data_IF_734987130812
#
_entry.id   IF_734987130812
#
_cell.length_a   1.000
_cell.length_b   1.000
_cell.length_c   1.000
_cell.angle_alpha   90.00
_cell.angle_beta   90.00
_cell.angle_gamma   90.00
#
_symmetry.space_group_name_H-M   'P 1'
#
loop_
_entity.id
_entity.type
_entity.pdbx_description
1 polymer ?
#
# COMPACT_ATOMS: atom_id res chain seq x y z
N UNK A 1 0.24 21.82 30.91
CA UNK A 1 0.25 20.76 30.49
C UNK A 1 -1.04 20.64 29.33
N UNK A 2 -0.54 20.64 27.89
CA UNK A 2 -1.58 21.10 26.95
C UNK A 2 -2.32 19.86 26.27
N UNK A 3 -2.90 19.04 27.04
CA UNK A 3 -3.47 17.66 26.38
C UNK A 3 -4.00 17.56 24.90
N UNK A 4 -3.16 17.70 23.99
CA UNK A 4 -3.61 17.55 22.73
C UNK A 4 -4.65 16.06 22.57
N UNK A 5 -6.27 16.42 22.44
CA UNK A 5 -7.24 15.65 22.35
C UNK A 5 -6.93 15.03 20.78
N UNK A 6 -6.37 14.39 20.39
CA UNK A 6 -6.31 13.62 19.19
C UNK A 6 -8.18 13.16 18.98
N UNK A 7 -8.29 13.47 17.59
CA UNK A 7 -10.06 13.02 17.27
C UNK A 7 -9.54 11.91 16.54
N UNK A 8 -10.72 11.26 17.36
CA UNK A 8 -10.65 9.59 16.89
C UNK A 8 -10.68 9.71 15.43
N UNK A 9 -9.72 8.24 15.08
CA UNK A 9 -9.30 8.57 13.71
C UNK A 9 -10.43 8.11 13.06
N UNK A 10 -10.80 8.15 12.08
CA UNK A 10 -11.96 7.49 10.92
C UNK A 10 -11.67 5.83 10.76
N UNK A 11 -12.52 5.68 10.71
CA UNK A 11 -12.73 4.48 11.10
C UNK A 11 -11.85 3.68 9.80
N UNK A 12 -11.77 4.18 8.34
CA UNK A 12 -11.10 3.77 6.86
C UNK A 12 -9.21 3.20 7.85
N UNK A 13 -8.96 4.04 8.74
CA UNK A 13 -7.43 4.20 9.02
C UNK A 13 -7.49 3.02 10.30
N UNK A 14 -8.48 2.72 11.27
CA UNK A 14 -8.71 1.65 11.82
C UNK A 14 -8.66 0.44 11.37
N UNK A 15 -9.23 0.18 10.11
CA UNK A 15 -9.37 -1.10 9.32
C UNK A 15 -7.98 -1.35 8.99
N UNK A 16 -7.43 -0.15 7.96
CA UNK A 16 -5.79 0.04 7.47
C UNK A 16 -4.91 -0.10 8.83
N UNK A 17 -4.54 -0.01 9.84
CA UNK A 17 -3.90 -0.18 11.06
C UNK A 17 -4.06 -1.58 11.61
N UNK A 18 -5.50 -2.57 11.78
CA UNK A 18 -5.84 -3.55 12.01
C UNK A 18 -4.99 -4.49 11.12
N UNK A 19 -5.14 -5.15 9.68
CA UNK A 19 -4.74 -5.48 8.43
C UNK A 19 -3.60 -5.21 8.54
N UNK A 20 -2.76 -3.87 9.01
CA UNK A 20 -1.15 -3.85 9.16
C UNK A 20 -0.65 -4.85 9.95
N UNK A 21 -1.24 -4.19 11.58
CA UNK A 21 -0.78 -4.96 12.89
C UNK A 21 -0.66 -6.53 12.36
N UNK A 22 -1.58 -7.05 12.11
CA UNK A 22 -1.93 -8.47 11.38
C UNK A 22 -1.25 -9.23 11.01
N UNK A 23 -0.92 -8.80 9.73
CA UNK A 23 0.05 -8.96 8.49
C UNK A 23 1.24 -9.17 8.79
N UNK A 24 1.85 -8.46 9.47
CA UNK A 24 2.90 -7.84 10.37
C UNK A 24 3.32 -8.78 10.97
N UNK A 25 2.63 -9.23 11.79
CA UNK A 25 2.83 -10.22 13.15
C UNK A 25 3.16 -11.77 12.35
N UNK A 26 2.02 -11.80 11.38
CA UNK A 26 1.95 -12.95 10.64
C UNK A 26 3.43 -13.46 9.59
N UNK A 27 3.56 -12.27 9.01
CA UNK A 27 4.80 -12.26 8.21
C UNK A 27 6.04 -12.58 9.17
N UNK A 28 5.79 -11.62 10.24
CA UNK A 28 7.68 -12.01 10.88
C UNK A 28 7.53 -13.73 11.11
N UNK A 29 6.66 -14.15 12.04
CA UNK A 29 6.50 -15.28 12.24
C UNK A 29 6.66 -16.26 11.12
N UNK A 30 6.18 -16.20 9.68
CA UNK A 30 6.29 -16.62 8.67
C UNK A 30 7.49 -17.18 8.20
N UNK A 31 8.44 -15.94 7.95
CA UNK A 31 9.64 -15.28 7.57
C UNK A 31 10.42 -15.97 8.80
N UNK A 32 10.26 -16.35 9.93
CA UNK A 32 11.04 -16.99 10.92
C UNK A 32 10.50 -18.56 10.42
N UNK A 33 9.99 -19.05 9.79
CA UNK A 33 9.50 -20.56 9.14
C UNK A 33 9.19 -21.19 10.77
N UNK A 34 7.85 -20.70 11.45
CA UNK A 34 7.56 -20.86 12.63
C UNK A 34 6.04 -21.80 12.17
N UNK A 35 6.05 -23.07 12.10
CA UNK A 35 4.74 -23.56 11.64
C UNK A 35 3.41 -23.22 11.64
N UNK A 36 3.24 -22.92 12.80
CA UNK A 36 1.66 -22.49 13.22
C UNK A 36 1.50 -21.31 12.07
N UNK A 37 2.54 -20.56 11.97
CA UNK A 37 2.48 -19.27 11.05
C UNK A 37 2.20 -20.02 9.24
N UNK A 38 3.10 -20.75 9.26
CA UNK A 38 2.77 -21.45 7.38
C UNK A 38 1.69 -22.27 7.88
N UNK A 39 1.18 -23.06 8.87
CA UNK A 39 -0.03 -23.63 8.57
C UNK A 39 -1.44 -22.45 8.72
N UNK A 40 -1.42 -21.58 9.11
CA UNK A 40 -2.35 -20.24 8.82
C UNK A 40 -2.58 -19.44 8.09
N UNK A 41 -1.19 -19.20 7.02
CA UNK A 41 -1.18 -18.40 5.66
C UNK A 41 -1.71 -19.92 4.45
N UNK A 42 -1.79 -20.88 5.01
CA UNK A 42 -2.23 -22.28 3.97
C UNK A 42 -3.57 -22.50 4.53
N UNK A 43 -3.92 -22.16 5.33
CA UNK A 43 -6.01 -21.71 5.70
C UNK A 43 -6.55 -20.58 5.22
N UNK A 44 -5.28 -19.18 5.28
CA UNK A 44 -6.05 -17.92 4.78
C UNK A 44 -5.94 -17.80 3.34
N UNK A 45 -4.98 -18.37 2.32
CA UNK A 45 -4.93 -18.48 0.91
C UNK A 45 -6.34 -19.28 0.31
N UNK A 46 -7.12 -20.03 1.03
CA UNK A 46 -8.10 -20.62 0.66
C UNK A 46 -9.72 -19.84 0.31
N UNK A 47 -8.95 -18.84 1.26
CA UNK A 47 -10.41 -17.54 1.41
C UNK A 47 -10.48 -16.26 0.30
N UNK A 48 -8.61 -16.54 -0.29
CA UNK A 48 -8.32 -15.36 -1.46
C UNK A 48 -9.64 -15.22 -2.49
N UNK A 49 -10.52 -14.28 -3.05
CA UNK A 49 -11.31 -13.74 -3.96
C UNK A 49 -12.94 -15.13 -3.69
N UNK A 50 -13.17 -15.23 -2.62
CA UNK A 50 -14.28 -15.90 -1.69
C UNK A 50 -15.02 -14.66 -0.82
N UNK A 51 -16.28 -15.17 -0.61
CA UNK A 51 -17.02 -14.33 0.16
C UNK A 51 -16.45 -14.38 1.98
N UNK A 52 -16.43 -13.28 2.81
CA UNK A 52 -15.91 -13.62 4.20
C UNK A 52 -16.70 -14.67 4.87
N UNK A 53 -18.34 -14.75 4.65
CA UNK A 53 -19.28 -15.39 5.57
C UNK A 53 -19.19 -16.68 4.94
N UNK A 54 -18.64 -16.64 4.10
CA UNK A 54 -18.30 -18.30 3.46
C UNK A 54 -17.46 -19.06 3.87
N UNK A 55 -16.47 -18.54 4.84
CA UNK A 55 -15.82 -19.18 5.21
C UNK A 55 -15.26 -19.76 7.33
N UNK A 56 -16.38 -20.39 7.65
CA UNK A 56 -15.58 -20.25 8.78
C UNK A 56 -15.15 -20.32 9.49
N UNK A 57 -14.03 -21.27 8.89
CA UNK A 57 -12.42 -21.66 9.11
C UNK A 57 -11.32 -20.62 9.44
N UNK A 58 -11.85 -19.42 8.81
CA UNK A 58 -11.32 -17.85 8.84
C UNK A 58 -11.50 -17.29 9.83
N UNK A 59 -12.47 -18.03 10.56
CA UNK A 59 -13.07 -16.49 11.46
C UNK A 59 -12.43 -16.63 12.63
N UNK A 60 -11.94 -17.54 13.50
CA UNK A 60 -10.73 -17.74 14.01
C UNK A 60 -9.41 -17.51 14.04
N UNK A 61 -9.02 -17.39 12.38
CA UNK A 61 -7.68 -16.92 12.54
C UNK A 61 -7.60 -15.40 11.72
N UNK A 62 -8.74 -14.89 11.43
CA UNK A 62 -9.18 -13.06 11.63
C UNK A 62 -9.31 -12.68 12.68
N UNK A 63 -8.64 -12.41 13.31
CA UNK A 63 -9.09 -11.96 14.52
C UNK A 63 -9.52 -10.29 14.70
N UNK A 64 -10.85 -9.65 14.04
CA UNK A 64 -11.48 -8.57 13.82
C UNK A 64 -12.09 -8.35 15.89
N UNK A 65 -11.79 -9.13 16.44
CA UNK A 65 -12.13 -7.88 17.82
C UNK A 65 -11.74 -6.73 18.19
N UNK A 66 -10.73 -6.10 17.85
CA UNK A 66 -10.40 -4.81 18.10
C UNK A 66 -11.12 -3.48 17.21
N UNK A 67 -11.73 -3.96 16.18
CA UNK A 67 -12.98 -2.94 15.47
C UNK A 67 -14.49 -2.99 16.66
N UNK A 68 -14.60 -4.06 17.30
CA UNK A 68 -15.47 -4.08 17.93
C UNK A 68 -15.23 -3.21 19.61
N UNK A 69 -14.02 -2.82 19.87
CA UNK A 69 -13.38 -1.78 20.89
C UNK A 69 -14.45 -0.59 20.50
N UNK A 70 -14.65 0.10 21.56
CA UNK A 70 -15.04 1.27 21.39
C UNK A 70 -14.27 1.92 21.40
N UNK A 71 -14.83 2.68 20.10
CA UNK A 71 -13.47 3.79 19.75
C UNK A 71 -13.22 5.03 21.10
N UNK A 72 -12.01 6.24 20.62
CA UNK A 72 -11.90 6.95 21.14
C UNK A 72 -12.86 8.18 21.74
N UNK A 73 -14.15 8.26 20.75
CA UNK A 73 -15.08 8.87 20.37
C UNK A 73 -16.21 8.46 21.12
N UNK A 74 -16.04 7.07 21.85
CA UNK A 74 -16.99 6.46 22.90
C UNK A 74 -18.18 5.80 22.50
N UNK A 75 -18.10 5.54 21.16
CA UNK A 75 -18.91 4.92 20.60
C UNK A 75 -18.48 3.47 19.55
N UNK A 76 -19.71 2.54 19.32
CA UNK A 76 -18.99 1.45 18.72
C UNK A 76 -19.43 1.81 17.54
N UNK A 77 -18.89 1.00 16.79
CA UNK A 77 -18.78 0.30 15.02
C UNK A 77 -20.35 0.57 14.80
N UNK A 78 -21.01 1.16 14.01
CA UNK A 78 -22.69 0.37 13.31
C UNK A 78 -22.04 -0.92 12.89
N UNK A 79 -23.26 -1.65 12.49
CA UNK A 79 -23.00 -2.79 12.15
C UNK A 79 -22.93 -3.27 10.81
N UNK A 80 -23.19 -2.15 9.84
CA UNK A 80 -22.83 -1.72 8.53
C UNK A 80 -21.32 -1.64 8.75
N UNK A 81 -20.64 -0.58 9.17
CA UNK A 81 -19.40 -0.37 9.40
C UNK A 81 -18.59 -1.51 9.62
N UNK A 82 -19.00 -2.32 10.65
CA UNK A 82 -18.32 -3.66 10.95
C UNK A 82 -18.28 -4.76 10.39
N UNK A 83 -19.61 -4.90 9.92
CA UNK A 83 -19.02 -5.58 8.42
C UNK A 83 -18.30 -5.28 7.23
N UNK A 84 -18.61 -4.33 6.78
CA UNK A 84 -17.66 -3.47 5.53
C UNK A 84 -16.35 -3.66 5.99
N UNK A 85 -15.67 -3.65 7.47
CA UNK A 85 -14.31 -3.80 7.80
C UNK A 85 -13.82 -4.83 8.17
N UNK A 86 -14.56 -5.89 8.25
CA UNK A 86 -14.42 -7.17 8.41
C UNK A 86 -14.19 -7.95 7.21
N UNK A 87 -15.19 -7.60 6.52
CA UNK A 87 -14.63 -7.59 4.73
C UNK A 87 -13.27 -7.29 3.93
N UNK A 88 -13.34 -6.20 4.72
CA UNK A 88 -11.90 -5.77 4.05
C UNK A 88 -10.89 -6.08 4.66
N UNK A 89 -10.80 -6.49 5.64
CA UNK A 89 -9.67 -7.58 6.67
C UNK A 89 -9.09 -8.90 5.96
N UNK A 90 -10.63 -9.55 5.55
CA UNK A 90 -10.67 -10.67 5.47
C UNK A 90 -10.31 -10.42 3.83
N UNK A 91 -10.45 -9.80 2.42
CA UNK A 91 -9.83 -9.62 1.56
C UNK A 91 -8.54 -9.45 1.77
N UNK A 92 -7.79 -8.42 2.46
CA UNK A 92 -6.36 -7.79 2.50
C UNK A 92 -5.96 -9.34 3.12
N UNK A 93 -6.04 -10.12 3.91
CA UNK A 93 -5.47 -10.83 4.99
C UNK A 93 -5.04 -11.86 3.71
N UNK A 94 -6.28 -12.35 2.95
CA UNK A 94 -6.04 -13.37 2.19
C UNK A 94 -5.32 -12.85 1.02
N UNK A 95 -5.10 -12.04 0.13
CA UNK A 95 -4.39 -11.51 -0.67
C UNK A 95 -3.16 -11.65 -0.43
N UNK A 96 -2.79 -10.70 0.80
CA UNK A 96 -1.63 -11.19 1.27
C UNK A 96 -1.07 -12.61 1.48
N UNK A 97 -1.65 -13.40 1.78
CA UNK A 97 -1.16 -15.19 2.12
C UNK A 97 -0.74 -15.53 0.90
N UNK A 98 -1.85 -15.28 -0.35
CA UNK A 98 -1.21 -15.52 -1.81
C UNK A 98 -0.03 -14.68 -2.04
N UNK A 99 -0.10 -13.37 -1.78
CA UNK A 99 1.73 -13.02 -2.26
C UNK A 99 3.04 -13.23 -1.79
N UNK A 100 2.58 -13.85 -0.16
CA UNK A 100 4.12 -14.08 0.15
C UNK A 100 3.94 -15.85 0.21
N UNK A 101 3.36 -16.59 -0.26
CA UNK A 101 3.26 -17.91 -0.40
C UNK A 101 4.75 -18.37 -1.40
N UNK A 102 5.40 -18.57 -0.29
CA UNK A 102 6.65 -19.40 -0.91
C UNK A 102 7.64 -18.08 -1.09
N UNK A 103 8.02 -17.21 -0.61
CA UNK A 103 8.59 -15.94 -0.81
C UNK A 103 9.18 -15.80 1.08
N UNK A 104 10.57 -15.36 0.46
CA UNK A 104 11.98 -15.69 1.92
C UNK A 104 11.75 -13.82 2.10
N UNK A 105 11.41 -12.77 1.24
CA UNK A 105 10.93 -11.22 1.50
C UNK A 105 9.73 -11.28 2.19
N UNK A 106 9.58 -9.65 2.62
CA UNK A 106 8.60 -9.28 2.96
C UNK A 106 7.47 -8.70 1.62
N UNK A 107 5.95 -9.37 1.63
CA UNK A 107 5.30 -8.73 0.45
C UNK A 107 4.43 -7.92 0.86
N UNK A 108 4.45 -7.41 2.58
CA UNK A 108 3.92 -6.91 2.87
C UNK A 108 4.71 -5.76 3.51
N UNK A 109 4.59 -4.31 2.63
CA UNK A 109 5.36 -3.00 3.15
C UNK A 109 4.73 -2.05 3.02
N UNK A 110 4.83 -1.14 4.10
CA UNK A 110 4.51 -0.01 4.57
C UNK A 110 4.37 1.86 3.34
N UNK A 111 3.39 1.97 2.87
CA UNK A 111 3.80 2.54 1.60
C UNK A 111 4.15 4.15 2.35
N UNK A 112 5.13 4.78 1.48
CA UNK A 112 5.64 5.87 1.89
C UNK A 112 6.03 6.95 0.72
N UNK A 113 6.15 8.09 0.83
CA UNK A 113 5.85 9.41 -0.22
C UNK A 113 7.72 8.60 -0.81
N UNK A 114 8.66 8.25 -0.39
CA UNK A 114 9.92 8.23 -0.98
C UNK A 114 9.86 7.12 -1.48
N UNK A 115 8.85 5.77 -1.17
CA UNK A 115 8.94 4.37 -1.26
C UNK A 115 7.46 3.98 -1.48
N UNK A 116 6.95 4.44 -2.44
CA UNK A 116 5.10 4.56 -2.95
C UNK A 116 5.07 2.65 -2.68
N UNK A 117 4.45 2.38 -1.52
CA UNK A 117 3.68 0.76 -1.89
C UNK A 117 1.88 0.70 -2.31
N UNK A 118 1.84 1.40 -2.87
CA UNK A 118 0.10 1.59 -3.39
C UNK A 118 -0.09 0.39 -4.41
N UNK A 119 -1.32 0.39 -4.20
CA UNK A 119 -2.08 -0.72 -5.77
C UNK A 119 -1.24 0.29 -6.85
N UNK A 120 -1.60 1.12 -7.35
CA UNK A 120 -0.90 1.95 -8.40
C UNK A 120 0.33 1.49 -8.48
N UNK A 121 1.24 1.68 -7.46
CA UNK A 121 2.64 2.14 -7.59
C UNK A 121 2.96 0.83 -7.91
N UNK A 122 2.40 -0.41 -7.20
CA UNK A 122 3.12 -1.61 -7.48
C UNK A 122 2.19 -2.27 -8.38
N UNK A 123 1.68 -1.99 -9.18
CA UNK A 123 0.89 -2.73 -10.84
C UNK A 123 1.98 -1.85 -11.92
N UNK A 124 2.22 -0.69 -11.70
CA UNK A 124 3.51 -0.17 -12.62
C UNK A 124 4.59 -0.75 -12.44
N UNK A 125 5.20 -1.18 -10.94
CA UNK A 125 6.83 -1.64 -10.92
C UNK A 125 6.73 -3.09 -11.90
N UNK A 126 5.34 -3.51 -11.97
CA UNK A 126 5.32 -5.20 -13.08
C UNK A 126 5.78 -4.60 -14.56
N UNK A 127 5.61 -3.54 -15.21
CA UNK A 127 5.98 -2.86 -16.31
C UNK A 127 7.66 -3.01 -16.29
N UNK A 128 7.82 -2.91 -17.51
CA UNK A 128 9.04 -2.66 -17.80
C UNK A 128 9.84 -0.78 -17.55
N UNK A 129 10.77 -0.66 -17.24
CA UNK A 129 10.92 1.06 -17.24
C UNK A 129 10.76 1.86 -18.63
N UNK A 130 10.25 2.72 -18.92
CA UNK A 130 9.78 3.27 -19.86
C UNK A 130 8.54 2.98 -20.63
N UNK A 131 8.28 1.83 -20.58
CA UNK A 131 7.23 1.56 -20.97
C UNK A 131 5.73 1.31 -20.29
N UNK A 132 4.66 1.52 -20.93
CA UNK A 132 3.11 1.33 -20.38
C UNK A 132 2.90 0.24 -21.14
N UNK A 133 2.63 -0.88 -20.25
CA UNK A 133 1.92 -2.40 -20.27
C UNK A 133 0.22 -1.88 -20.25
N UNK A 134 -0.17 -1.50 -20.98
CA UNK A 134 -1.14 -1.42 -21.28
C UNK A 134 -2.49 -2.11 -20.74
N UNK A 135 -2.23 -3.74 -21.14
CA UNK A 135 -2.75 -4.65 -20.64
C UNK A 135 -2.78 -4.88 -19.28
N UNK A 136 -1.82 -4.82 -18.35
CA UNK A 136 -1.58 -4.79 -16.95
C UNK A 136 -2.76 -3.27 -16.40
N UNK A 137 -2.53 -1.99 -16.96
CA UNK A 137 -3.60 -1.14 -16.46
C UNK A 137 -4.80 -1.00 -16.87
N UNK A 138 -5.11 -1.54 -17.68
CA UNK A 138 -6.68 -1.74 -18.05
C UNK A 138 -7.38 -3.28 -17.67
N UNK A 139 -6.45 -4.25 -16.81
CA UNK A 139 -6.68 -4.84 -15.09
C UNK A 139 -6.77 -3.74 -14.03
N UNK A 140 -6.29 -3.32 -13.54
CA UNK A 140 -5.94 -2.41 -12.82
C UNK A 140 -7.38 -1.50 -12.64
N UNK A 141 -7.39 -0.96 -13.72
CA UNK A 141 -9.17 -0.40 -14.12
C UNK A 141 -10.49 -1.23 -13.82
N UNK A 142 -10.32 -1.94 -14.85
CA UNK A 142 -11.44 -3.32 -14.26
C UNK A 142 -11.39 -3.53 -13.09
N UNK A 143 -10.31 -3.89 -11.97
CA UNK A 143 -10.30 -4.22 -10.92
C UNK A 143 -11.45 -3.16 -9.97
N UNK A 144 -11.01 -1.93 -10.43
CA UNK A 144 -11.88 -0.50 -9.73
C UNK A 144 -13.45 -0.58 -9.74
N UNK A 145 -13.65 -0.86 -11.38
CA UNK A 145 -14.93 -1.15 -12.26
C UNK A 145 -15.75 -2.66 -11.25
N UNK A 146 -15.08 -3.27 -10.43
CA UNK A 146 -16.13 -4.30 -10.60
C UNK A 146 -17.45 -4.14 -9.49
N UNK A 147 -18.49 -5.04 -9.68
CA UNK A 147 -19.56 -4.94 -9.47
C UNK A 147 -20.07 -5.31 -7.91
N UNK A 148 -18.97 -5.77 -7.19
CA UNK A 148 -19.42 -6.19 -6.03
C UNK A 148 -17.95 -6.30 -5.25
N UNK A 149 -17.78 -6.80 -4.17
CA UNK A 149 -16.45 -6.59 -3.20
C UNK A 149 -16.01 -8.05 -3.66
N UNK A 150 -16.40 -8.97 -3.90
CA UNK A 150 -16.14 -10.58 -4.16
C UNK A 150 -15.48 -10.33 -5.37
N UNK A 151 -15.87 -9.88 -6.62
CA UNK A 151 -15.48 -9.89 -8.33
C UNK A 151 -14.65 -9.20 -7.94
N UNK A 152 -14.31 -7.75 -6.99
CA UNK A 152 -12.89 -7.19 -7.02
C UNK A 152 -12.11 -7.81 -6.34
N UNK A 153 -12.40 -8.62 -5.10
CA UNK A 153 -10.94 -9.48 -4.43
C UNK A 153 -10.53 -10.66 -5.73
N UNK A 154 -11.47 -11.36 -6.48
CA UNK A 154 -10.84 -12.13 -7.48
C UNK A 154 -10.08 -11.52 -8.51
N UNK A 155 -10.62 -10.16 -8.66
CA UNK A 155 -9.48 -9.31 -10.01
C UNK A 155 -8.47 -8.69 -9.40
N UNK A 156 -8.28 -8.49 -7.84
CA UNK A 156 -7.64 -8.22 -7.11
C UNK A 156 -5.90 -9.59 -6.95
N UNK A 157 -6.85 -10.40 -6.78
CA UNK A 157 -5.72 -12.19 -6.30
C UNK A 157 -5.41 -11.95 -7.57
N UNK A 158 -5.87 -11.61 -9.21
CA UNK A 158 -4.93 -12.12 -10.39
C UNK A 158 -3.74 -10.66 -10.45
N UNK A 159 -3.94 -9.98 -9.84
CA UNK A 159 -2.86 -8.79 -9.99
C UNK A 159 -1.94 -9.17 -9.13
N UNK A 160 -2.73 -9.45 -7.77
CA UNK A 160 -1.54 -10.02 -6.54
C UNK A 160 -0.55 -11.73 -6.98
N UNK A 161 -1.12 -12.35 -8.07
CA UNK A 161 -0.47 -13.14 -8.54
C UNK A 161 1.08 -13.33 -9.17
N UNK A 162 0.28 -11.76 -10.22
CA UNK A 162 1.60 -10.95 -10.67
C UNK A 162 2.51 -10.56 -10.49
N UNK A 163 2.10 -9.82 -8.79
CA UNK A 163 3.03 -9.25 -8.09
C UNK A 163 4.08 -10.06 -7.14
N UNK A 164 3.39 -11.03 -6.77
CA UNK A 164 3.80 -12.38 -6.35
C UNK A 164 5.61 -12.78 -7.46
N UNK A 165 5.20 -13.18 -8.39
CA UNK A 165 6.29 -13.25 -9.43
C UNK A 165 7.05 -12.55 -9.29
N UNK A 166 7.44 -11.11 -9.68
CA UNK A 166 8.05 -10.24 -9.57
C UNK A 166 8.59 -9.96 -8.25
N UNK A 167 7.89 -10.41 -7.11
CA UNK A 167 8.22 -10.48 -5.35
C UNK A 167 7.50 -8.38 -5.41
N UNK A 168 6.99 -7.95 -6.03
CA UNK A 168 6.74 -7.01 -5.95
C UNK A 168 5.97 -6.02 -4.68
N UNK A 169 6.04 -6.36 -3.68
CA UNK A 169 5.76 -5.62 -2.17
C UNK A 169 4.20 -4.73 -2.35
N UNK A 170 3.93 -5.19 -1.17
CA UNK A 170 2.65 -4.07 -1.81
C UNK A 170 2.03 -3.64 -0.28
N UNK A 171 1.67 -2.17 0.13
CA UNK A 171 0.93 -2.45 1.47
C UNK A 171 -0.51 -3.03 1.67
N UNK A 172 -0.66 -3.66 2.17
CA UNK A 172 -2.10 -4.38 2.10
C UNK A 172 -2.82 -3.85 3.70
N UNK A 173 -1.98 -2.95 4.62
CA UNK A 173 -2.85 -2.34 5.22
C UNK A 173 -3.67 -1.33 4.53
N UNK A 174 -2.70 -0.09 3.73
CA UNK A 174 -3.87 0.74 2.85
C UNK A 174 -4.61 0.21 2.14
N UNK A 175 -4.10 -0.90 1.50
CA UNK A 175 -5.01 -1.55 0.73
C UNK A 175 -6.69 -2.08 1.09
N UNK A 176 -6.26 -2.32 2.40
CA UNK A 176 -7.62 -3.03 3.61
C UNK A 176 -8.19 -1.54 4.01
N UNK A 177 -7.41 -0.64 4.20
CA UNK A 177 -8.80 1.06 4.21
C UNK A 177 -9.51 1.11 2.94
N UNK A 178 -8.65 1.44 2.11
CA UNK A 178 -8.71 1.46 0.24
C UNK A 178 -10.00 0.39 0.66
N UNK A 179 -10.24 -0.87 0.61
CA UNK A 179 -11.14 -1.65 0.53
C UNK A 179 -12.79 -1.39 1.17
N UNK A 180 -12.30 -0.85 2.26
CA UNK A 180 -12.95 -0.64 3.06
C UNK A 180 -14.19 0.77 2.68
N UNK A 181 -12.84 2.08 2.18
CA UNK A 181 -13.94 2.63 1.65
C UNK A 181 -14.76 2.68 0.32
N UNK A 182 -13.97 1.72 -0.23
CA UNK A 182 -14.74 0.98 -1.75
C UNK A 182 -16.00 0.59 -1.94
N UNK A 183 -16.67 -0.11 -0.46
CA UNK A 183 -17.72 -0.60 0.00
C UNK A 183 -18.66 0.71 -0.19
N UNK A 184 -18.58 1.92 0.22
CA UNK A 184 -19.53 3.01 0.29
C UNK A 184 -19.46 3.81 -1.19
N UNK A 185 -21.28 3.98 -1.09
CA UNK A 185 -21.39 4.84 -2.18
C UNK A 185 -20.05 6.00 -2.42
N UNK A 186 -20.02 5.76 -3.94
CA UNK A 186 -19.03 6.97 -4.63
C UNK A 186 -17.51 6.60 -3.73
N UNK A 187 -17.51 5.66 -2.76
CA UNK A 187 -16.19 5.20 -2.32
C UNK A 187 -15.12 4.40 -3.26
N UNK A 188 -16.30 4.23 -4.73
CA UNK A 188 -15.21 3.22 -5.36
C UNK A 188 -14.69 4.14 -6.68
N UNK A 189 -15.24 5.69 -6.52
CA UNK A 189 -14.51 6.95 -7.24
C UNK A 189 -13.59 7.36 -6.95
N UNK A 190 -13.50 7.41 -5.42
CA UNK A 190 -12.41 7.67 -4.33
C UNK A 190 -11.20 6.73 -4.36
N UNK A 191 -11.40 5.56 -4.62
CA UNK A 191 -10.31 4.28 -4.56
C UNK A 191 -9.52 4.55 -5.61
N UNK A 192 -10.47 4.65 -6.57
CA UNK A 192 -9.81 4.84 -8.45
C UNK A 192 -9.01 5.82 -8.33
N UNK A 193 -9.53 7.01 -7.79
CA UNK A 193 -8.74 8.25 -8.04
C UNK A 193 -7.34 7.90 -7.31
N UNK A 194 -7.45 7.21 -5.89
CA UNK A 194 -6.31 7.01 -5.18
C UNK A 194 -5.43 5.78 -5.84
N UNK A 195 -5.94 4.81 -6.35
CA UNK A 195 -4.83 4.16 -7.20
C UNK A 195 -4.40 5.00 -8.62
N UNK A 196 -5.12 5.53 -9.24
CA UNK A 196 -4.37 6.09 -9.91
C UNK A 196 -3.07 7.15 -9.49
N UNK A 197 -3.54 7.81 -8.88
CA UNK A 197 -2.33 8.78 -8.52
C UNK A 197 -1.30 7.76 -8.16
N UNK A 198 -1.99 6.47 -7.05
CA UNK A 198 -0.37 5.69 -7.21
C UNK A 198 0.59 5.11 -8.26
N UNK A 199 -0.21 5.03 -9.18
CA UNK A 199 0.28 4.40 -10.03
C UNK A 199 1.25 5.62 -10.80
N UNK A 200 0.60 6.87 -10.77
CA UNK A 200 1.78 7.62 -11.64
C UNK A 200 2.68 8.36 -10.61
N UNK A 201 2.58 8.42 -8.90
CA UNK A 201 3.72 9.08 -8.06
C UNK A 201 4.61 7.50 -8.26
N UNK A 202 5.02 6.74 -8.47
CA UNK A 202 5.91 5.83 -8.62
C UNK A 202 6.47 6.08 -9.90
N UNK A 203 6.09 6.96 -11.05
CA UNK A 203 6.95 7.36 -12.25
C UNK A 203 7.19 8.00 -11.64
N UNK A 204 7.30 9.54 -11.16
CA UNK A 204 8.34 10.41 -10.78
C UNK A 204 9.46 10.22 -9.51
N UNK A 205 9.29 9.45 -8.74
CA UNK A 205 10.30 8.86 -7.97
C UNK A 205 11.16 7.65 -8.98
N UNK A 206 10.97 7.20 -9.82
CA UNK A 206 11.65 6.52 -10.51
C UNK A 206 12.19 7.76 -11.90
N UNK A 207 11.92 8.43 -11.97
CA UNK A 207 12.40 9.69 -12.91
C UNK A 207 13.55 10.44 -12.18
N UNK A 208 13.30 10.84 -11.19
CA UNK A 208 13.99 11.34 -9.79
C UNK A 208 15.39 10.86 -9.81
N UNK A 209 15.49 9.57 -9.25
CA UNK A 209 15.98 8.43 -9.12
C UNK A 209 17.05 8.58 -10.34
N UNK A 210 16.61 8.13 -11.51
CA UNK A 210 17.24 8.05 -13.07
C UNK A 210 17.65 9.17 -13.22
N UNK A 211 17.75 10.75 -13.04
CA UNK A 211 18.59 11.25 -13.12
C UNK A 211 19.64 11.76 -12.27
N UNK A 212 20.82 11.56 -12.61
CA UNK A 212 22.17 11.82 -11.68
C UNK A 212 21.67 13.24 -11.21
N UNK A 213 21.76 13.42 -10.09
CA UNK A 213 22.15 14.97 -9.51
C UNK A 213 23.56 15.84 -10.35
N UNK A 214 22.36 16.31 -11.40
CA UNK A 214 23.62 17.60 -12.41
C UNK A 214 24.22 18.26 -11.28
N UNK A 215 25.42 17.98 -11.03
CA UNK A 215 26.36 18.78 -9.74
C UNK A 215 25.69 20.46 -10.54
N UNK A 216 25.16 20.91 -9.05
CA UNK A 216 25.49 22.01 -8.87
C UNK A 216 26.76 22.53 -8.97
N UNK A 217 27.72 22.81 -10.52
CA UNK A 217 28.69 23.30 -10.40
C UNK A 217 28.15 25.08 -10.54
N UNK A 218 29.25 25.15 -9.35
CA UNK A 218 29.80 26.72 -8.69
C UNK A 218 30.58 27.02 -9.98
N UNK A 219 30.20 26.93 -11.04
CA UNK A 219 31.23 27.79 -11.80
C UNK A 219 30.51 29.15 -12.07
N UNK A 220 31.32 30.18 -11.01
CA UNK A 220 30.75 31.49 -10.78
C UNK A 220 31.31 32.17 -9.60
N UNK A 221 33.02 32.14 -9.60
CA UNK A 221 33.72 32.38 -9.24
C UNK A 221 34.89 32.37 -9.62
N UNK A 222 35.29 32.84 -10.62
CA UNK A 222 36.59 33.39 -11.26
C UNK A 222 37.29 34.00 -10.40
N UNK A 223 38.49 34.37 -10.04
CA UNK A 223 39.27 34.99 -8.63
C UNK A 223 39.67 36.44 -9.39
N UNK A 224 39.03 37.44 -9.45
CA UNK A 224 40.06 38.53 -9.90
C UNK A 224 41.34 38.38 -9.00
N UNK A 225 42.80 37.84 -9.27
CA UNK A 225 43.91 38.02 -8.64
C UNK A 225 44.04 39.17 -8.64
N UNK A 226 45.17 40.24 -7.61
CA UNK A 226 45.93 41.20 -7.46
C UNK A 226 47.56 40.87 -7.99
N UNK A 227 47.54 41.07 -8.90
CA UNK A 227 49.35 42.14 -9.29
C UNK A 227 48.96 43.32 -9.34
N UNK A 228 49.12 44.58 -9.02
CA UNK A 228 50.23 45.99 -9.46
C UNK A 228 51.23 45.47 -10.41
N UNK A 229 51.45 46.39 -11.06
CA UNK A 229 52.61 47.69 -10.86
C UNK A 229 51.98 48.97 -10.91
N UNK A 230 52.57 49.79 -10.41
CA UNK A 230 52.64 51.45 -10.39
C UNK A 230 53.49 52.02 -11.82
N UNK A 231 52.86 53.08 -12.37
CA UNK A 231 53.69 54.26 -12.78
C UNK A 231 52.18 54.77 -13.19
N UNK A 232 52.57 56.23 -12.32
CA UNK A 232 53.15 57.32 -12.09
C UNK A 232 53.28 58.41 -13.23
N UNK A 233 53.13 59.78 -13.69
CA UNK A 233 52.67 60.78 -14.22
C UNK A 233 51.41 60.71 -15.39
N UNK A 234 50.09 62.06 -14.70
CA UNK A 234 50.35 63.23 -15.02
C UNK A 234 50.57 64.00 -16.68
N UNK A 235 48.81 64.23 -16.71
CA UNK A 235 48.54 65.72 -16.92
C UNK A 235 47.59 65.43 -18.01
#
# INVERSE_FOLDING_TARGET
MTTITTAPAPVRELVAQLAHRRISSWQASYLADEANAVAALARLRRGAGRDAGQLPDLWNLIDTAPLHEVRRDGKPLSERELVRADDAVHVALTLWAVHQQGRGSAMHQTHRRERPRGLGAAVHRLMKPDEIDEPLRKRLVRAGSAPNLTVLAQRLRDIVTFLRRTEAALDYGLLAGQLYQWQWPGGADTVRTEWGRSFHAWREDNELRRTPAAGYSAAGAEALNPTAPIDKDAS
#
